data_IF_557997768691
#
_entry.id   IF_557997768691
#
_cell.length_a   1.000
_cell.length_b   1.000
_cell.length_c   1.000
_cell.angle_alpha   90.00
_cell.angle_beta   90.00
_cell.angle_gamma   90.00
#
_symmetry.space_group_name_H-M   'P 1'
#
loop_
_entity.id
_entity.type
_entity.pdbx_description
1 polymer ?
#
# COMPACT_ATOMS: atom_id res chain seq x y z
N UNK A 1 -45.56 32.06 -55.78
CA UNK A 1 -45.30 30.53 -56.15
C UNK A 1 -44.04 30.05 -55.53
N UNK A 2 -43.86 28.82 -55.40
CA UNK A 2 -42.85 28.15 -54.22
C UNK A 2 -41.92 27.60 -55.49
N UNK A 3 -40.97 27.48 -55.20
CA UNK A 3 -39.76 26.66 -55.50
C UNK A 3 -38.74 26.26 -54.17
N UNK A 4 -38.92 25.66 -53.41
CA UNK A 4 -38.22 24.94 -51.83
C UNK A 4 -38.39 23.70 -52.40
N UNK A 5 -37.70 23.13 -53.26
CA UNK A 5 -37.57 21.73 -53.64
C UNK A 5 -36.27 21.01 -53.70
N UNK A 6 -34.95 22.10 -53.16
CA UNK A 6 -33.83 21.72 -54.18
C UNK A 6 -32.82 20.65 -53.08
N UNK A 7 -33.45 20.48 -51.28
CA UNK A 7 -32.82 20.20 -50.69
C UNK A 7 -33.45 19.11 -50.04
N UNK A 8 -33.51 17.97 -50.86
CA UNK A 8 -33.89 16.47 -50.37
C UNK A 8 -32.97 15.81 -51.12
N UNK A 9 -31.54 15.27 -52.00
CA UNK A 9 -31.20 14.68 -52.32
C UNK A 9 -29.92 13.82 -51.71
N UNK A 10 -29.92 13.58 -50.25
CA UNK A 10 -29.25 12.78 -49.98
C UNK A 10 -29.39 11.89 -50.25
N UNK A 11 -29.04 11.03 -51.55
CA UNK A 11 -29.13 9.61 -52.51
C UNK A 11 -28.72 8.79 -51.43
N UNK A 12 -29.54 8.07 -50.63
CA UNK A 12 -29.01 7.00 -49.32
C UNK A 12 -28.74 5.79 -50.86
N UNK A 13 -27.34 5.84 -51.27
CA UNK A 13 -26.50 5.13 -52.35
C UNK A 13 -26.68 3.75 -51.18
N UNK A 14 -27.48 2.67 -51.65
CA UNK A 14 -27.41 1.64 -50.79
C UNK A 14 -25.49 0.99 -51.02
N UNK A 15 -24.65 1.39 -50.29
CA UNK A 15 -23.40 0.73 -50.39
C UNK A 15 -23.39 -0.22 -51.42
N UNK A 16 -22.43 -0.21 -52.36
CA UNK A 16 -22.33 -1.52 -53.53
C UNK A 16 -21.49 -2.45 -51.90
N UNK A 17 -21.96 -3.95 -52.55
CA UNK A 17 -21.86 -4.94 -51.85
C UNK A 17 -20.33 -4.71 -51.54
N UNK A 18 -19.36 -4.22 -52.04
CA UNK A 18 -17.92 -4.39 -52.60
C UNK A 18 -17.53 -3.36 -50.93
N UNK A 19 -18.23 -2.32 -50.94
CA UNK A 19 -17.98 -0.93 -49.18
C UNK A 19 -18.03 -1.92 -48.55
N UNK A 20 -19.07 -3.07 -48.33
CA UNK A 20 -19.50 -4.11 -47.02
C UNK A 20 -18.47 -4.72 -46.88
N UNK A 21 -17.85 -5.46 -47.74
CA UNK A 21 -16.54 -6.86 -47.92
C UNK A 21 -15.72 -6.01 -47.66
N UNK A 22 -15.52 -5.03 -47.59
CA UNK A 22 -14.14 -4.00 -47.26
C UNK A 22 -13.93 -3.57 -45.85
N UNK A 23 -15.26 -3.02 -45.36
CA UNK A 23 -15.92 -2.98 -43.86
C UNK A 23 -15.56 -4.21 -42.57
N UNK A 24 -16.20 -5.08 -43.62
CA UNK A 24 -16.18 -6.43 -43.03
C UNK A 24 -14.43 -7.01 -42.96
N UNK A 25 -13.66 -6.91 -43.73
CA UNK A 25 -12.17 -7.99 -43.88
C UNK A 25 -11.52 -6.65 -43.47
N UNK A 26 -12.19 -5.02 -43.00
CA UNK A 26 -11.29 -3.78 -42.20
C UNK A 26 -11.18 -4.61 -40.51
N UNK A 27 -12.91 -4.87 -40.23
CA UNK A 27 -13.37 -5.31 -38.38
C UNK A 27 -12.61 -6.49 -38.48
N UNK A 28 -12.19 -7.56 -39.66
CA UNK A 28 -11.83 -8.96 -39.20
C UNK A 28 -9.81 -8.54 -39.15
N UNK A 29 -9.60 -7.47 -39.63
CA UNK A 29 -8.07 -6.91 -39.79
C UNK A 29 -7.80 -6.92 -38.53
N UNK A 30 -8.83 -5.47 -37.98
CA UNK A 30 -8.47 -5.07 -36.84
C UNK A 30 -8.91 -6.08 -35.33
N UNK A 31 -9.50 -7.06 -36.15
CA UNK A 31 -9.74 -8.22 -34.86
C UNK A 31 -8.80 -8.40 -34.60
N UNK A 32 -8.14 -9.36 -35.49
CA UNK A 32 -6.75 -10.41 -35.73
C UNK A 32 -5.59 -9.30 -35.23
N UNK A 33 -5.67 -7.77 -35.32
CA UNK A 33 -4.31 -6.86 -34.91
C UNK A 33 -4.70 -6.44 -33.34
N UNK A 34 -5.97 -6.60 -32.99
CA UNK A 34 -6.17 -6.68 -31.40
C UNK A 34 -6.10 -8.16 -30.75
N UNK A 35 -6.19 -9.06 -31.30
CA UNK A 35 -6.04 -10.58 -30.72
C UNK A 35 -4.80 -10.98 -30.97
N UNK A 36 -3.96 -10.50 -31.46
CA UNK A 36 -2.56 -10.83 -31.84
C UNK A 36 -1.64 -9.73 -30.62
N UNK A 37 -2.10 -8.56 -30.22
CA UNK A 37 -1.44 -7.57 -29.36
C UNK A 37 -2.08 -8.20 -27.99
N UNK A 38 -3.35 -8.24 -27.43
CA UNK A 38 -4.27 -7.85 -26.20
C UNK A 38 -4.45 -9.80 -25.85
N UNK A 39 -4.23 -10.68 -27.00
CA UNK A 39 -3.97 -11.85 -26.88
C UNK A 39 -2.61 -12.86 -25.73
N UNK A 40 -2.00 -12.46 -25.74
CA UNK A 40 -0.22 -12.47 -25.49
C UNK A 40 -0.08 -12.28 -24.52
N UNK A 41 -1.41 -11.21 -23.71
CA UNK A 41 -0.79 -10.13 -22.42
C UNK A 41 -1.17 -11.27 -21.34
N UNK A 42 -0.49 -11.94 -20.03
CA UNK A 42 -1.12 -12.34 -19.43
C UNK A 42 -2.30 -11.85 -18.09
N UNK A 43 -3.21 -12.68 -18.37
CA UNK A 43 -4.30 -12.05 -17.66
C UNK A 43 -4.32 -12.82 -16.24
N UNK A 44 -3.17 -12.37 -15.32
CA UNK A 44 -2.95 -12.80 -14.25
C UNK A 44 -3.03 -11.32 -13.32
N UNK A 45 -2.40 -12.25 -12.12
CA UNK A 45 -1.75 -11.45 -10.94
C UNK A 45 -0.41 -10.73 -10.57
N UNK A 46 -0.03 -10.58 -11.83
CA UNK A 46 1.11 -9.70 -12.40
C UNK A 46 1.34 -8.46 -11.55
N UNK A 47 0.22 -7.64 -11.48
CA UNK A 47 0.06 -6.43 -10.97
C UNK A 47 0.14 -6.83 -9.43
N UNK A 48 -0.32 -7.28 -9.00
CA UNK A 48 -0.25 -7.32 -7.14
C UNK A 48 1.02 -8.27 -6.75
N UNK A 49 1.60 -8.75 -8.06
CA UNK A 49 3.24 -9.75 -7.77
C UNK A 49 3.67 -8.62 -7.84
N UNK A 50 3.98 -7.54 -8.82
CA UNK A 50 4.80 -6.69 -8.78
C UNK A 50 4.91 -5.26 -7.76
N UNK A 51 3.35 -4.98 -7.30
CA UNK A 51 3.56 -4.68 -6.02
C UNK A 51 4.01 -4.86 -4.76
N UNK A 52 4.04 -6.30 -4.99
CA UNK A 52 4.64 -7.19 -3.67
C UNK A 52 5.85 -7.25 -3.49
N UNK A 53 6.20 -7.40 -4.94
CA UNK A 53 8.08 -7.31 -5.01
C UNK A 53 8.74 -6.09 -4.76
N UNK A 54 8.38 -4.53 -5.52
CA UNK A 54 8.12 -4.04 -4.86
C UNK A 54 8.28 -3.08 -3.28
N UNK A 55 7.44 -3.19 -3.04
CA UNK A 55 7.57 -3.47 -1.30
C UNK A 55 8.55 -4.32 -0.97
N UNK A 56 8.89 -5.29 -1.17
CA UNK A 56 9.86 -6.13 -0.40
C UNK A 56 11.29 -5.68 -0.85
N UNK A 57 11.71 -4.99 -1.92
CA UNK A 57 12.69 -4.42 -2.07
C UNK A 57 13.21 -2.80 -1.77
N UNK A 58 12.18 -2.14 -1.43
CA UNK A 58 12.33 -0.91 -1.06
C UNK A 58 12.45 -1.30 0.56
N UNK A 59 11.69 -2.09 1.33
CA UNK A 59 12.08 -2.51 2.71
C UNK A 59 13.85 -3.02 2.70
N UNK A 60 14.28 -4.17 1.96
CA UNK A 60 15.56 -4.90 1.68
C UNK A 60 16.57 -3.46 1.51
N UNK A 61 16.06 -2.59 0.86
CA UNK A 61 16.92 -0.95 0.53
C UNK A 61 17.10 -0.08 1.61
N UNK A 62 15.45 -0.15 2.28
CA UNK A 62 15.54 0.44 3.50
C UNK A 62 16.55 -0.03 4.64
N UNK A 63 16.69 -1.23 5.08
CA UNK A 63 17.12 -2.07 5.99
C UNK A 63 18.92 -1.85 5.58
N UNK A 64 19.33 -2.50 4.39
CA UNK A 64 20.78 -2.08 4.03
C UNK A 64 21.11 -0.96 4.41
N UNK A 65 20.27 0.11 4.07
CA UNK A 65 20.74 1.53 4.06
C UNK A 65 20.89 1.68 5.42
N UNK A 66 19.91 1.32 6.35
CA UNK A 66 19.92 1.40 8.11
C UNK A 66 21.41 0.81 8.32
N UNK A 67 21.36 -0.84 8.34
CA UNK A 67 22.71 -1.44 8.55
C UNK A 67 23.73 -1.13 8.22
N UNK A 68 23.67 -0.53 7.16
CA UNK A 68 25.28 0.18 6.36
C UNK A 68 25.70 1.59 7.76
N UNK A 69 24.49 2.01 7.49
CA UNK A 69 24.33 3.28 8.78
C UNK A 69 24.85 3.43 10.08
N UNK A 70 24.57 1.89 10.90
CA UNK A 70 24.52 1.54 11.47
C UNK A 70 26.20 1.41 12.15
N UNK A 71 26.44 0.24 11.03
CA UNK A 71 27.52 -0.77 11.38
C UNK A 71 29.04 0.31 10.85
N UNK A 72 29.22 1.38 10.15
CA UNK A 72 30.08 1.72 9.76
C UNK A 72 30.39 3.30 10.25
N UNK A 73 31.76 3.59 9.92
CA UNK A 73 31.92 5.38 10.13
C UNK A 73 31.65 5.89 9.18
N UNK A 74 31.15 7.12 9.43
CA UNK A 74 30.16 7.88 8.21
C UNK A 74 30.80 9.46 8.86
N UNK A 75 30.20 10.57 8.06
CA UNK A 75 29.82 12.22 8.32
C UNK A 75 28.86 12.18 8.46
N UNK A 76 28.20 13.06 9.29
CA UNK A 76 26.76 13.85 9.70
C UNK A 76 26.77 14.81 8.78
N UNK A 77 27.50 15.70 9.41
CA UNK A 77 27.80 17.52 9.08
C UNK A 77 29.67 17.45 8.95
N UNK A 78 30.22 17.47 7.46
CA UNK A 78 31.31 17.93 7.48
C UNK A 78 31.57 19.23 8.22
N UNK A 79 30.68 19.98 7.80
CA UNK A 79 31.12 21.44 7.97
C UNK A 79 31.62 21.30 9.89
N UNK A 80 30.46 21.15 10.12
CA UNK A 80 30.06 21.52 11.54
C UNK A 80 31.08 19.88 12.40
N UNK A 81 31.47 19.40 12.04
CA UNK A 81 32.93 18.27 12.37
C UNK A 81 32.16 17.54 13.19
N UNK A 82 30.90 17.11 12.48
CA UNK A 82 29.78 15.83 13.34
C UNK A 82 29.71 14.62 12.61
N UNK A 83 30.43 13.26 13.25
CA UNK A 83 30.67 12.25 12.56
C UNK A 83 29.74 11.38 13.46
N UNK A 84 29.24 10.51 11.92
CA UNK A 84 28.84 8.98 13.10
C UNK A 84 30.04 8.00 13.26
N UNK A 85 29.59 7.45 14.58
CA UNK A 85 30.36 5.80 14.74
C UNK A 85 29.23 4.58 14.50
N UNK A 86 29.96 3.42 14.35
CA UNK A 86 28.95 2.32 15.22
C UNK A 86 28.52 2.51 15.97
N UNK A 87 27.38 1.61 16.15
CA UNK A 87 26.48 1.50 17.17
C UNK A 87 27.22 0.69 18.58
N UNK A 88 27.67 -0.06 17.72
CA UNK A 88 28.40 -1.48 19.02
C UNK A 88 29.16 -0.10 19.85
N UNK A 89 30.50 0.91 19.10
CA UNK A 89 30.99 1.45 19.31
C UNK A 89 30.37 2.53 20.37
N UNK A 90 29.49 2.91 20.00
CA UNK A 90 28.84 4.06 20.41
C UNK A 90 28.16 3.96 21.84
N UNK A 91 27.28 2.34 22.11
CA UNK A 91 27.39 1.63 23.02
C UNK A 91 28.50 1.82 24.38
N UNK A 92 29.76 1.00 23.99
CA UNK A 92 30.84 0.79 24.71
C UNK A 92 31.01 2.56 25.48
N UNK A 93 31.44 3.40 24.30
CA UNK A 93 31.60 4.44 25.10
C UNK A 93 30.31 5.38 25.91
N UNK A 94 29.01 5.48 25.65
CA UNK A 94 27.76 5.76 26.10
C UNK A 94 28.70 4.86 27.66
N UNK A 95 28.17 3.78 27.52
CA UNK A 95 28.18 2.85 29.18
C UNK A 95 29.53 3.27 29.91
N UNK A 96 30.67 4.07 29.27
CA UNK A 96 31.91 4.36 30.13
C UNK A 96 31.87 5.61 30.61
N UNK A 97 30.83 6.07 29.50
CA UNK A 97 30.42 8.07 30.31
C UNK A 97 29.35 7.88 30.84
N UNK A 98 28.63 7.27 31.19
CA UNK A 98 27.35 6.93 32.44
C UNK A 98 27.83 6.40 33.42
N UNK A 99 28.94 5.66 33.54
CA UNK A 99 29.91 4.69 34.51
C UNK A 99 30.21 5.75 35.30
N UNK A 100 31.16 7.02 34.64
CA UNK A 100 31.43 8.15 35.38
C UNK A 100 30.46 9.07 35.76
N UNK A 101 28.99 9.15 35.47
CA UNK A 101 28.29 10.20 35.59
C UNK A 101 27.28 9.54 37.04
N UNK A 102 26.87 10.58 37.71
CA UNK A 102 26.64 10.35 39.08
C UNK A 102 24.96 10.39 38.77
N UNK A 103 24.15 8.98 38.81
CA UNK A 103 23.23 9.23 38.95
C UNK A 103 21.80 10.44 39.20
N UNK A 104 21.11 10.75 38.15
CA UNK A 104 19.84 11.90 38.70
C UNK A 104 19.10 11.70 38.70
N UNK A 105 18.22 11.76 39.93
CA UNK A 105 17.01 11.54 40.55
C UNK A 105 16.03 11.62 39.34
N UNK A 106 15.01 9.76 39.42
CA UNK A 106 13.73 10.44 38.64
C UNK A 106 13.00 11.47 38.55
N UNK A 107 12.72 11.79 37.50
CA UNK A 107 11.65 13.05 38.08
C UNK A 107 10.31 12.35 38.69
N UNK A 108 9.33 13.26 39.04
CA UNK A 108 7.88 12.49 39.08
C UNK A 108 7.14 12.00 38.54
N UNK A 109 6.86 11.00 38.56
CA UNK A 109 5.69 10.13 37.52
C UNK A 109 4.48 11.17 37.10
N UNK A 110 4.41 11.42 36.58
CA UNK A 110 3.02 11.62 35.50
C UNK A 110 1.93 11.48 35.73
N UNK A 111 1.10 11.72 37.05
CA UNK A 111 -0.20 11.42 36.54
C UNK A 111 -0.88 10.79 35.38
N UNK A 112 -1.11 9.93 35.02
CA UNK A 112 -2.18 10.48 33.55
C UNK A 112 -3.13 10.84 33.80
N UNK A 113 -2.94 12.15 32.53
CA UNK A 113 -4.37 12.85 32.15
C UNK A 113 -5.44 11.82 31.83
N UNK A 114 -6.87 12.45 33.09
CA UNK A 114 -7.86 11.64 32.67
C UNK A 114 -8.34 11.31 30.79
N UNK A 115 -8.14 10.84 30.39
CA UNK A 115 -8.28 10.07 28.89
C UNK A 115 -10.13 10.83 28.96
N UNK A 116 -9.99 11.71 28.35
CA UNK A 116 -11.62 12.02 28.29
C UNK A 116 -12.03 10.79 27.78
N UNK A 117 -13.33 10.68 28.43
CA UNK A 117 -14.34 9.25 28.29
C UNK A 117 -14.45 9.18 26.63
N UNK A 118 -14.42 8.21 26.45
CA UNK A 118 -14.79 7.98 24.84
C UNK A 118 -15.83 8.63 24.59
N UNK A 119 -15.58 9.39 23.50
CA UNK A 119 -16.77 10.22 22.98
C UNK A 119 -17.88 8.60 22.15
N UNK A 120 -19.30 8.70 22.73
CA UNK A 120 -20.21 7.84 22.50
C UNK A 120 -20.32 7.60 20.95
N UNK A 121 -19.72 6.12 20.72
CA UNK A 121 -19.51 5.44 19.30
C UNK A 121 -21.04 5.93 18.80
N UNK A 122 -20.44 6.77 17.19
CA UNK A 122 -21.21 6.44 15.77
C UNK A 122 -21.77 5.43 16.13
N UNK A 123 -23.20 5.04 15.96
CA UNK A 123 -23.69 3.83 16.32
C UNK A 123 -23.03 2.94 14.72
N UNK A 124 -22.32 1.41 15.11
CA UNK A 124 -22.04 0.73 13.79
C UNK A 124 -22.88 0.34 13.53
N UNK A 125 -22.92 0.05 11.99
CA UNK A 125 -23.84 -0.70 11.41
C UNK A 125 -23.89 -2.28 11.88
N UNK A 126 -24.82 -2.64 12.23
CA UNK A 126 -25.43 -4.27 12.50
C UNK A 126 -24.40 -5.05 11.51
N UNK A 127 -23.18 -5.49 11.84
CA UNK A 127 -22.62 -6.83 11.73
C UNK A 127 -23.41 -8.04 12.69
N UNK A 128 -23.32 -9.18 11.83
CA UNK A 128 -24.21 -10.36 12.23
C UNK A 128 -23.34 -11.10 13.31
N UNK A 129 -24.10 -11.88 13.85
CA UNK A 129 -23.90 -12.50 15.64
C UNK A 129 -22.78 -13.58 14.91
N UNK A 130 -21.63 -13.53 15.69
CA UNK A 130 -20.68 -14.11 15.53
C UNK A 130 -21.74 -15.62 17.22
N UNK A 131 -21.29 -16.96 16.83
CA UNK A 131 -21.29 -17.64 17.86
C UNK A 131 -20.64 -17.82 18.74
N UNK A 132 -21.05 -17.52 20.52
CA UNK A 132 -19.80 -16.99 21.32
C UNK A 132 -19.67 -18.65 21.96
N UNK A 133 -18.26 -19.21 21.68
CA UNK A 133 -18.14 -20.63 23.02
C UNK A 133 -18.18 -20.15 23.90
N UNK A 134 -18.73 -21.71 24.79
CA UNK A 134 -19.06 -21.12 26.14
C UNK A 134 -18.10 -21.35 27.13
N UNK A 135 -18.17 -20.65 28.15
CA UNK A 135 -16.88 -20.14 29.20
C UNK A 135 -16.65 -21.63 30.33
N UNK A 136 -15.57 -21.49 30.58
CA UNK A 136 -15.19 -22.73 31.67
C UNK A 136 -15.97 -22.76 33.00
N UNK A 137 -16.66 -24.12 33.37
CA UNK A 137 -17.22 -24.24 34.30
C UNK A 137 -16.40 -24.25 36.00
N UNK A 138 -16.09 -23.26 36.89
CA UNK A 138 -15.53 -23.42 38.13
C UNK A 138 -15.82 -24.50 38.84
N UNK A 139 -14.87 -25.21 39.22
CA UNK A 139 -15.08 -26.48 40.41
C UNK A 139 -15.97 -26.46 41.55
N UNK A 140 -16.86 -26.95 41.93
CA UNK A 140 -17.80 -27.38 42.72
C UNK A 140 -17.01 -28.05 43.57
N UNK A 141 -16.96 -27.70 45.06
CA UNK A 141 -16.79 -28.51 45.79
C UNK A 141 -17.53 -29.45 46.64
N UNK A 142 -17.53 -31.13 46.01
CA UNK A 142 -18.06 -32.09 47.15
C UNK A 142 -18.49 -32.02 48.37
N UNK A 143 -19.82 -32.42 48.31
CA UNK A 143 -20.30 -32.48 50.07
C UNK A 143 -19.74 -34.13 50.38
N UNK A 144 -19.52 -34.48 51.83
CA UNK A 144 -19.28 -35.69 52.31
C UNK A 144 -20.23 -36.98 52.58
#
# INVERSE_FOLDING_TARGET
MADTGSLRQVVHSRAPLSTWFGIVLLFALFGVIVLAVIGPAPRGSDYEETRAKKRIDNLKSTREEAAKALTTYGWIDKNKGVARIPIDRAMELTIAKLAQQKPAPAGPIATPEPQPSAVPASPAPAGSPRPSAPPPTAAQPSPK
#
